data_IF_723868102936
#
_entry.id   IF_723868102936
#
_cell.length_a   1.000
_cell.length_b   1.000
_cell.length_c   1.000
_cell.angle_alpha   90.00
_cell.angle_beta   90.00
_cell.angle_gamma   90.00
#
_symmetry.space_group_name_H-M   'P 1'
#
loop_
_entity.id
_entity.type
_entity.pdbx_description
1 polymer ?
#
# COMPACT_ATOMS: atom_id res chain seq x y z
N UNK A 1 -17.30 24.68 4.18
CA UNK A 1 -19.19 24.15 3.98
C UNK A 1 -18.84 22.49 3.46
N UNK A 2 -18.81 22.55 2.26
CA UNK A 2 -19.17 21.47 1.67
C UNK A 2 -18.19 20.54 2.06
N UNK A 3 -16.83 20.44 2.38
CA UNK A 3 -16.05 19.35 2.72
C UNK A 3 -16.58 19.00 4.15
N UNK A 4 -16.89 19.80 5.09
CA UNK A 4 -17.27 19.36 6.54
C UNK A 4 -18.77 18.76 6.30
N UNK A 5 -19.75 19.25 5.25
CA UNK A 5 -21.06 18.45 5.04
C UNK A 5 -20.65 16.68 4.35
N UNK A 6 -19.48 16.64 3.28
CA UNK A 6 -18.98 15.46 3.02
C UNK A 6 -18.41 14.48 3.90
N UNK A 7 -17.58 15.17 5.00
CA UNK A 7 -17.39 14.51 5.63
C UNK A 7 -18.19 13.75 6.72
N UNK A 8 -18.79 14.69 7.20
CA UNK A 8 -19.95 14.07 8.14
C UNK A 8 -21.02 13.37 7.57
N UNK A 9 -21.14 13.53 5.92
CA UNK A 9 -22.28 12.41 5.54
C UNK A 9 -20.97 11.05 5.42
N UNK A 10 -19.88 10.95 4.69
CA UNK A 10 -19.17 10.00 4.41
C UNK A 10 -18.84 9.45 5.99
N UNK A 11 -18.51 9.73 7.24
CA UNK A 11 -18.74 9.54 8.38
C UNK A 11 -19.68 8.85 8.79
N UNK A 12 -20.80 9.33 8.92
CA UNK A 12 -22.56 8.81 9.09
C UNK A 12 -22.80 7.24 8.48
N UNK A 13 -22.26 7.54 6.88
CA UNK A 13 -22.43 6.05 6.18
C UNK A 13 -21.56 5.01 7.07
N UNK A 14 -20.07 5.68 6.89
CA UNK A 14 -19.24 4.71 7.31
C UNK A 14 -19.48 3.63 8.86
N UNK A 15 -20.05 4.65 9.95
CA UNK A 15 -20.46 4.36 11.07
C UNK A 15 -21.68 3.56 11.46
N UNK A 16 -22.80 3.94 10.16
CA UNK A 16 -24.06 3.29 10.08
C UNK A 16 -24.22 1.96 9.36
N UNK A 17 -23.75 1.80 8.16
CA UNK A 17 -23.16 1.42 7.33
C UNK A 17 -22.33 0.58 7.20
N UNK A 18 -21.40 0.45 7.21
CA UNK A 18 -20.13 -0.33 6.63
C UNK A 18 -19.23 -1.08 8.23
N UNK A 19 -19.83 -0.43 9.56
CA UNK A 19 -19.43 -1.40 10.33
C UNK A 19 -20.01 -1.86 10.69
N UNK A 20 -21.26 -2.29 10.75
CA UNK A 20 -22.16 -3.01 10.79
C UNK A 20 -22.18 -4.26 10.19
N UNK A 21 -22.21 -3.67 8.79
CA UNK A 21 -22.30 -4.55 7.89
C UNK A 21 -20.94 -5.70 7.89
N UNK A 22 -20.12 -4.89 8.11
CA UNK A 22 -18.43 -5.45 8.22
C UNK A 22 -18.49 -6.48 9.12
N UNK A 23 -18.52 -6.26 10.37
CA UNK A 23 -19.10 -7.16 11.76
C UNK A 23 -19.69 -8.36 11.68
N UNK A 24 -20.78 -7.86 10.81
CA UNK A 24 -21.85 -9.05 10.51
C UNK A 24 -21.32 -10.37 9.36
N UNK A 25 -20.49 -9.57 8.31
CA UNK A 25 -20.20 -10.62 7.45
C UNK A 25 -19.25 -11.30 7.83
N UNK A 26 -18.06 -10.98 8.90
CA UNK A 26 -16.97 -11.31 9.52
C UNK A 26 -17.46 -12.31 10.45
N UNK A 27 -18.40 -12.17 11.42
CA UNK A 27 -19.59 -13.44 12.10
C UNK A 27 -20.13 -14.28 11.45
N UNK A 28 -20.23 -14.60 10.33
CA UNK A 28 -20.90 -15.09 8.68
C UNK A 28 -20.42 -16.23 8.67
N UNK A 29 -19.11 -15.39 7.96
CA UNK A 29 -17.99 -15.76 7.35
C UNK A 29 -17.42 -17.03 8.26
N UNK A 30 -16.65 -16.47 9.52
CA UNK A 30 -15.70 -17.45 10.32
C UNK A 30 -16.52 -17.92 10.94
N UNK A 31 -18.22 -18.30 11.38
CA UNK A 31 -18.74 -19.30 12.00
C UNK A 31 -19.18 -19.92 11.19
N UNK A 32 -18.75 -20.30 10.23
CA UNK A 32 -19.17 -21.81 9.15
C UNK A 32 -18.47 -22.56 9.50
N UNK A 33 -18.52 -23.61 8.94
CA UNK A 33 -17.53 -25.09 8.99
C UNK A 33 -16.67 -24.43 7.86
N UNK A 34 -16.75 -24.06 7.02
CA UNK A 34 -15.70 -23.69 5.93
C UNK A 34 -15.08 -22.39 5.85
N UNK A 35 -14.83 -22.02 7.62
CA UNK A 35 -14.73 -20.59 7.87
C UNK A 35 -12.87 -20.02 6.66
N UNK A 36 -12.34 -20.88 6.39
CA UNK A 36 -11.06 -20.46 5.78
C UNK A 36 -11.62 -19.48 4.28
N UNK A 37 -13.04 -19.66 3.93
CA UNK A 37 -13.60 -19.04 3.19
C UNK A 37 -13.17 -17.16 2.92
N UNK A 38 -13.08 -16.96 4.58
CA UNK A 38 -13.20 -15.42 4.12
C UNK A 38 -11.44 -14.85 4.04
N UNK A 39 -10.14 -15.66 3.80
CA UNK A 39 -9.45 -15.41 3.59
C UNK A 39 -9.24 -14.69 1.68
N UNK A 40 -9.93 -15.38 0.79
CA UNK A 40 -10.26 -15.04 -0.30
C UNK A 40 -11.45 -14.13 -0.22
N UNK A 41 -12.34 -14.04 0.44
CA UNK A 41 -12.95 -12.59 0.37
C UNK A 41 -12.29 -11.56 1.07
N UNK A 42 -12.09 -12.11 2.13
CA UNK A 42 -11.27 -10.61 2.72
C UNK A 42 -9.96 -10.20 1.80
N UNK A 43 -8.94 -10.86 1.28
CA UNK A 43 -8.29 -10.38 0.08
C UNK A 43 -9.22 -9.43 -0.92
N UNK A 44 -10.31 -10.09 -1.56
CA UNK A 44 -11.03 -9.28 -2.44
C UNK A 44 -11.23 -8.20 -2.11
N UNK A 45 -12.09 -7.98 -0.60
CA UNK A 45 -12.58 -6.99 -0.04
C UNK A 45 -11.47 -5.82 0.32
N UNK A 46 -10.12 -6.35 0.79
CA UNK A 46 -8.82 -5.54 0.84
C UNK A 46 -8.11 -5.02 -0.39
N UNK A 47 -8.59 -5.58 -1.53
CA UNK A 47 -8.12 -5.00 -2.65
C UNK A 47 -8.92 -3.72 -3.34
N UNK A 48 -10.20 -4.28 -2.94
CA UNK A 48 -10.97 -2.77 -3.47
C UNK A 48 -11.12 -1.75 -2.36
N UNK A 49 -11.35 -2.49 -1.43
CA UNK A 49 -11.00 -0.97 -0.07
C UNK A 49 -10.12 0.20 -0.36
N UNK A 50 -9.15 -0.51 -0.83
CA UNK A 50 -7.76 0.59 -1.36
C UNK A 50 -8.36 0.89 -2.76
N UNK A 51 -8.85 0.91 -3.91
CA UNK A 51 -9.49 1.26 -4.96
C UNK A 51 -10.49 2.34 -4.32
N UNK A 52 -11.18 2.33 -3.44
CA UNK A 52 -12.26 3.30 -3.49
C UNK A 52 -11.93 4.09 -2.08
N UNK A 53 -10.92 3.90 -1.88
CA UNK A 53 -10.26 5.12 -0.67
C UNK A 53 -9.95 6.44 -1.26
N UNK A 54 -10.56 7.41 -1.14
CA UNK A 54 -10.08 8.34 -1.71
C UNK A 54 -8.59 9.55 -1.58
N UNK A 55 -8.34 9.00 -0.29
CA UNK A 55 -6.70 9.56 0.11
C UNK A 55 -5.78 9.08 -0.42
N UNK A 56 -6.28 7.48 -1.05
CA UNK A 56 -5.04 6.94 -2.39
C UNK A 56 -4.90 6.89 -3.30
N UNK A 57 -6.38 7.90 -3.87
CA UNK A 57 -6.62 8.44 -5.33
C UNK A 57 -5.77 9.33 -5.35
N UNK A 58 -5.63 10.75 -4.51
CA UNK A 58 -4.77 11.56 -4.54
C UNK A 58 -3.52 10.93 -4.06
N UNK A 59 -3.06 10.33 -3.13
CA UNK A 59 -1.88 10.17 -2.86
C UNK A 59 -0.98 9.62 -4.37
N UNK A 60 -1.93 8.59 -5.27
CA UNK A 60 -1.12 7.80 -6.20
C UNK A 60 -0.80 8.97 -7.60
N UNK A 61 -1.88 10.32 -7.71
CA UNK A 61 -1.68 10.86 -8.45
C UNK A 61 -0.33 11.92 -8.06
N UNK A 62 -0.22 12.59 -6.98
CA UNK A 62 0.97 13.35 -5.74
C UNK A 62 2.20 12.37 -6.44
N UNK A 63 2.42 11.11 -6.10
CA UNK A 63 3.63 10.09 -6.12
C UNK A 63 3.78 10.38 -8.32
N UNK A 64 3.01 10.09 -8.87
CA UNK A 64 3.41 10.49 -10.56
C UNK A 64 3.97 11.88 -10.80
N UNK A 65 3.32 12.91 -9.99
CA UNK A 65 3.63 14.19 -10.49
C UNK A 65 5.05 14.19 -9.85
N UNK A 66 5.68 13.60 -8.64
CA UNK A 66 6.75 13.99 -7.70
C UNK A 66 7.93 12.95 -8.04
N UNK A 67 7.14 12.62 -9.26
CA UNK A 67 8.30 11.51 -9.60
C UNK A 67 8.75 11.42 -11.22
N UNK A 68 7.60 12.34 -11.94
CA UNK A 68 7.49 13.34 -13.17
C UNK A 68 7.55 12.03 -14.07
N UNK A 69 6.28 10.88 -13.74
CA UNK A 69 6.11 10.03 -14.41
C UNK A 69 6.34 8.78 -14.35
N UNK A 70 7.69 9.01 -13.45
CA UNK A 70 8.53 7.39 -13.52
C UNK A 70 7.37 6.21 -12.92
N UNK A 71 6.89 6.47 -11.45
CA UNK A 71 5.78 5.56 -10.96
C UNK A 71 4.54 6.16 -11.63
N UNK A 72 3.81 5.53 -12.46
CA UNK A 72 2.25 5.78 -12.60
C UNK A 72 1.06 5.43 -11.78
N UNK A 73 0.38 7.06 -11.39
CA UNK A 73 -0.75 6.26 -10.97
C UNK A 73 -1.62 5.31 -10.81
N UNK A 74 -1.37 4.54 -11.90
CA UNK A 74 -2.48 3.01 -11.79
C UNK A 74 -1.45 2.20 -11.64
N UNK A 75 -0.24 2.24 -12.01
CA UNK A 75 1.12 1.11 -11.39
C UNK A 75 1.27 1.11 -9.86
N UNK A 76 0.77 2.39 -9.12
CA UNK A 76 1.28 2.66 -7.56
C UNK A 76 -0.03 1.85 -7.32
N UNK A 77 -1.36 1.98 -7.84
CA UNK A 77 -2.89 1.67 -7.48
C UNK A 77 -2.62 0.64 -7.50
N UNK A 78 -1.98 -0.19 -8.16
CA UNK A 78 -2.49 -1.58 -8.46
C UNK A 78 -1.76 -2.03 -7.66
N UNK A 79 -0.18 -1.73 -7.19
CA UNK A 79 0.44 -2.14 -6.26
C UNK A 79 0.04 -2.08 -4.59
N UNK A 80 -0.39 -1.12 -4.15
CA UNK A 80 -0.86 -1.01 -3.09
C UNK A 80 -2.25 -1.49 -2.88
N UNK A 81 -3.13 -1.82 -3.95
CA UNK A 81 -4.38 -2.91 -3.52
C UNK A 81 -3.63 -4.12 -3.85
N UNK A 82 -2.78 -4.29 -4.30
CA UNK A 82 -2.27 -6.07 -4.21
C UNK A 82 -2.01 -6.42 -3.08
N UNK A 83 -0.48 -5.39 -2.47
CA UNK A 83 0.09 -5.67 -1.07
C UNK A 83 -1.17 -5.90 0.13
N UNK A 84 -1.70 -4.34 -0.04
CA UNK A 84 -3.31 -4.71 1.13
C UNK A 84 -3.92 -5.92 0.61
N UNK A 85 -4.01 -6.53 -0.27
CA UNK A 85 -5.11 -7.67 -0.25
C UNK A 85 -4.41 -8.86 0.69
N UNK A 86 -3.21 -8.95 0.02
CA UNK A 86 -1.94 -10.02 0.69
C UNK A 86 -2.07 -9.74 2.37
N UNK A 87 -2.10 -8.49 2.54
CA UNK A 87 -1.84 -7.99 4.35
C UNK A 87 -3.30 -8.81 4.78
N UNK A 88 -4.62 -7.74 4.14
CA UNK A 88 -6.36 -8.86 5.02
C UNK A 88 -6.00 -9.85 4.67
N UNK A 89 -5.38 -10.84 3.84
CA UNK A 89 -5.40 -12.12 3.87
C UNK A 89 -4.53 -12.95 4.97
N UNK A 90 -3.56 -12.64 5.05
CA UNK A 90 -2.29 -12.93 5.94
C UNK A 90 -2.88 -11.74 7.38
N UNK A 91 -3.91 -11.26 8.17
CA UNK A 91 -4.51 -10.69 8.73
C UNK A 91 -5.63 -11.90 9.25
N UNK A 92 -6.89 -12.15 8.38
CA UNK A 92 -7.44 -13.19 8.68
C UNK A 92 -7.23 -14.80 9.19
N UNK A 93 -5.52 -15.30 8.37
CA UNK A 93 -4.79 -16.29 8.46
C UNK A 93 -4.75 -15.89 10.34
N UNK A 94 -4.47 -14.82 10.54
CA UNK A 94 -4.18 -14.94 12.33
C UNK A 94 -5.54 -15.05 13.04
N UNK A 95 -6.58 -13.93 12.47
CA UNK A 95 -7.71 -13.94 13.37
C UNK A 95 -8.15 -15.56 13.80
N UNK A 96 -8.32 -16.08 12.60
CA UNK A 96 -8.34 -17.66 12.77
C UNK A 96 -7.61 -18.70 13.31
N UNK A 97 -6.07 -18.02 13.65
CA UNK A 97 -4.75 -19.16 14.19
C UNK A 97 -5.14 -18.74 15.46
N UNK A 98 -4.88 -17.85 15.89
CA UNK A 98 -4.74 -16.72 17.35
C UNK A 98 -3.10 -16.75 17.32
N UNK A 99 -2.98 -16.45 16.22
CA UNK A 99 -0.85 -16.37 15.90
C UNK A 99 -0.88 -14.64 16.41
N UNK A 100 0.05 -14.50 17.06
CA UNK A 100 0.91 -13.23 17.81
C UNK A 100 1.01 -12.37 16.62
N UNK A 101 0.77 -11.02 16.56
CA UNK A 101 0.71 -10.21 15.76
C UNK A 101 2.20 -9.68 15.68
N UNK A 102 2.68 -10.20 16.85
CA UNK A 102 4.60 -9.32 16.26
C UNK A 102 5.38 -10.44 15.54
N UNK A 103 4.52 -11.62 15.13
CA UNK A 103 5.45 -12.71 14.15
C UNK A 103 4.86 -12.11 12.86
N UNK A 104 4.37 -10.96 12.71
CA UNK A 104 4.07 -10.43 11.42
C UNK A 104 5.10 -8.72 10.97
N UNK A 105 4.76 -8.38 12.53
CA UNK A 105 5.23 -7.24 12.62
C UNK A 105 6.59 -7.11 12.47
N UNK A 106 7.19 -7.84 13.67
CA UNK A 106 8.66 -7.32 13.65
C UNK A 106 9.74 -7.83 12.27
N UNK A 107 9.21 -9.29 11.61
CA UNK A 107 9.60 -9.09 10.28
C UNK A 107 9.29 -7.97 9.21
N UNK A 108 8.28 -8.17 9.26
CA UNK A 108 7.66 -6.68 8.25
C UNK A 108 8.50 -5.28 7.88
N UNK A 109 8.42 -4.68 9.39
CA UNK A 109 8.78 -3.90 9.58
C UNK A 109 10.21 -3.44 9.68
N UNK A 110 11.49 -4.71 10.39
CA UNK A 110 12.70 -5.00 9.69
C UNK A 110 13.32 -5.01 8.77
N UNK A 111 11.96 -5.88 7.29
CA UNK A 111 12.38 -5.99 6.33
C UNK A 111 12.60 -4.29 5.53
N UNK A 112 11.14 -3.46 5.89
CA UNK A 112 10.68 -2.64 5.23
C UNK A 112 11.97 -1.46 5.64
N UNK A 113 12.32 -1.41 6.78
CA UNK A 113 13.90 -0.36 7.54
C UNK A 113 14.73 -1.21 6.49
N UNK A 114 15.27 -2.33 6.28
CA UNK A 114 16.21 -2.83 5.74
C UNK A 114 16.55 -1.83 4.28
N UNK A 115 15.34 -2.30 3.63
CA UNK A 115 14.89 -1.63 1.85
C UNK A 115 15.06 -0.25 2.29
N UNK A 116 15.11 0.67 3.43
CA UNK A 116 15.01 1.65 3.16
C UNK A 116 16.58 2.75 2.96
N UNK A 117 17.58 1.80 3.64
CA UNK A 117 18.59 2.34 3.17
C UNK A 117 19.23 1.76 1.98
N UNK A 118 18.59 1.56 0.95
CA UNK A 118 19.24 0.92 -0.09
C UNK A 118 18.40 1.60 -1.25
N UNK A 119 16.98 2.01 -0.73
CA UNK A 119 15.98 2.99 -1.58
C UNK A 119 16.64 4.46 -2.15
N UNK A 120 16.05 5.22 -2.75
CA UNK A 120 16.06 6.38 -2.69
C UNK A 120 15.33 7.18 -1.80
N UNK A 121 15.52 7.99 -1.11
CA UNK A 121 14.92 8.64 0.35
C UNK A 121 13.68 9.07 -0.18
N UNK A 122 13.58 9.45 -1.40
CA UNK A 122 11.93 9.92 -2.02
C UNK A 122 10.77 8.20 -1.88
N UNK A 123 11.72 7.45 -2.34
CA UNK A 123 10.84 6.32 -2.15
C UNK A 123 10.28 5.82 -0.85
N UNK A 124 11.39 5.88 -0.10
CA UNK A 124 11.14 5.90 1.54
C UNK A 124 10.29 6.95 2.20
N UNK A 125 10.15 7.81 2.14
CA UNK A 125 9.11 8.73 2.20
C UNK A 125 7.86 8.52 1.65
N UNK A 126 7.80 8.50 0.35
CA UNK A 126 6.53 7.89 -0.24
C UNK A 126 5.76 6.66 0.46
N UNK A 127 6.69 5.72 0.99
CA UNK A 127 6.28 4.84 1.57
C UNK A 127 5.36 4.45 2.73
N UNK A 128 6.45 5.59 3.82
CA UNK A 128 5.87 5.98 4.95
C UNK A 128 4.19 6.50 4.93
N UNK A 129 4.49 7.74 3.85
CA UNK A 129 3.44 8.48 4.01
C UNK A 129 1.69 7.16 3.40
N UNK A 130 1.77 6.74 2.64
CA UNK A 130 1.42 5.50 1.83
C UNK A 130 0.87 4.50 3.14
N UNK A 131 2.00 4.33 3.83
CA UNK A 131 1.29 3.28 5.01
C UNK A 131 -0.19 4.21 5.95
N UNK A 132 0.17 4.88 6.05
CA UNK A 132 -1.01 6.08 6.84
C UNK A 132 -2.16 6.39 5.84
N UNK A 133 -2.12 6.95 4.48
CA UNK A 133 -2.92 6.63 3.48
C UNK A 133 -4.00 5.06 3.44
N UNK A 134 -3.41 4.40 3.48
CA UNK A 134 -3.53 3.16 3.25
C UNK A 134 -4.30 2.49 4.46
N UNK A 135 -4.13 2.55 5.28
CA UNK A 135 -5.01 2.25 6.56
C UNK A 135 -5.84 3.14 7.15
N UNK A 136 -6.60 4.12 6.14
CA UNK A 136 -7.59 5.34 6.26
C UNK A 136 -8.95 5.03 6.94
N UNK A 137 -10.04 5.78 6.29
CA UNK A 137 -11.28 5.52 7.03
C UNK A 137 -12.00 4.25 6.46
N UNK A 138 -11.78 4.10 5.40
CA UNK A 138 -12.02 2.90 5.00
C UNK A 138 -11.97 1.07 5.28
N UNK A 139 -10.55 1.11 5.86
CA UNK A 139 -9.72 0.32 6.70
C UNK A 139 -10.45 0.45 7.89
N UNK A 140 -10.72 1.20 8.74
CA UNK A 140 -11.06 1.50 10.00
C UNK A 140 -12.75 0.90 10.36
N UNK A 141 -13.15 1.36 9.06
CA UNK A 141 -15.07 1.42 8.92
C UNK A 141 -15.22 0.17 8.64
N UNK A 142 -14.41 -0.61 7.73
CA UNK A 142 -14.81 -2.05 7.29
C UNK A 142 -14.30 -3.05 7.86
N UNK A 143 -12.69 -2.90 7.28
CA UNK A 143 -11.51 -4.03 7.59
C UNK A 143 -11.73 -4.58 8.77
N UNK A 144 -11.34 -3.49 9.75
CA UNK A 144 -11.53 -3.95 11.33
C UNK A 144 -12.84 -4.46 11.97
N UNK A 145 -13.97 -3.58 11.61
CA UNK A 145 -15.15 -4.61 12.00
C UNK A 145 -15.49 -5.85 11.40
N UNK A 146 -14.68 -6.23 9.93
CA UNK A 146 -15.06 -7.51 9.61
C UNK A 146 -13.90 -8.60 10.55
N UNK A 147 -13.03 -8.20 10.76
CA UNK A 147 -11.97 -8.77 11.39
C UNK A 147 -12.54 -9.31 13.27
N UNK A 148 -13.16 -7.70 13.88
CA UNK A 148 -13.69 -8.48 15.00
C UNK A 148 -14.31 -9.13 15.19
N UNK A 149 -15.80 -9.08 13.29
CA UNK A 149 -16.56 -9.91 13.74
C UNK A 149 -16.16 -11.37 13.43
N UNK A 150 -15.44 -11.67 12.66
CA UNK A 150 -14.41 -12.86 12.94
C UNK A 150 -13.91 -13.35 13.75
N UNK A 151 -13.00 -12.43 14.57
CA UNK A 151 -12.90 -13.02 15.75
C UNK A 151 -14.13 -13.64 16.94
N UNK A 152 -14.88 -12.69 16.82
CA UNK A 152 -15.96 -13.16 17.80
C UNK A 152 -16.64 -14.54 17.83
N UNK A 153 -16.88 -14.56 16.18
CA UNK A 153 -17.15 -16.09 15.92
C UNK A 153 -16.19 -17.29 15.96
N UNK A 154 -15.08 -17.18 15.68
CA UNK A 154 -14.09 -18.31 16.52
C UNK A 154 -13.63 -18.21 18.23
N UNK A 155 -14.21 -17.65 18.88
CA UNK A 155 -13.71 -17.23 20.25
C UNK A 155 -12.96 -16.89 20.68
N UNK A 156 -12.33 -15.66 19.92
CA UNK A 156 -10.65 -14.93 20.16
C UNK A 156 -10.92 -13.93 21.10
N UNK A 157 -9.64 -13.20 20.96
CA UNK A 157 -9.62 -12.12 21.97
C UNK A 157 -9.65 -10.96 21.29
N UNK A 158 -10.85 -9.85 20.72
CA UNK A 158 -10.77 -8.75 19.85
C UNK A 158 -9.68 -8.20 20.21
N UNK A 159 -9.19 -7.50 21.12
CA UNK A 159 -8.17 -6.51 21.28
C UNK A 159 -6.93 -7.35 21.16
N UNK A 160 -6.75 -8.78 21.11
CA UNK A 160 -5.51 -9.10 21.04
C UNK A 160 -5.41 -9.59 19.42
N UNK A 161 -6.38 -10.00 18.96
CA UNK A 161 -6.40 -10.98 17.54
C UNK A 161 -7.21 -10.07 16.60
N UNK A 162 -7.99 -9.05 16.80
CA UNK A 162 -8.55 -8.31 15.95
C UNK A 162 -8.16 -6.80 15.37
N UNK A 163 -7.30 -6.40 16.38
CA UNK A 163 -7.33 -4.84 15.68
C UNK A 163 -5.86 -4.95 15.32
N UNK A 164 -4.71 -6.23 15.29
CA UNK A 164 -3.95 -6.12 14.40
C UNK A 164 -3.68 -5.71 13.16
N UNK A 165 -5.50 -5.76 12.34
CA UNK A 165 -5.17 -5.82 10.46
C UNK A 165 -4.93 -4.52 10.56
N UNK A 166 -5.43 -3.36 11.44
CA UNK A 166 -4.96 -2.22 10.61
C UNK A 166 -3.76 -1.73 10.76
N UNK A 167 -2.92 -2.06 11.85
CA UNK A 167 -1.26 -2.31 11.72
C UNK A 167 -0.63 -2.81 10.49
N UNK A 168 -1.02 -4.20 10.26
CA UNK A 168 -0.73 -4.72 8.97
C UNK A 168 -0.83 -4.24 7.98
N UNK A 169 -2.33 -3.98 7.65
CA UNK A 169 -2.36 -2.86 6.47
C UNK A 169 -1.90 -1.72 5.93
N UNK A 170 -1.74 -1.11 7.70
CA UNK A 170 -0.22 0.33 7.63
C UNK A 170 1.33 -0.46 7.20
N UNK A 171 1.40 -1.67 7.73
CA UNK A 171 2.89 -1.94 7.08
C UNK A 171 3.24 -1.92 5.42
N UNK A 172 1.82 -2.59 4.97
CA UNK A 172 2.25 -3.08 3.73
C UNK A 172 2.48 -2.60 2.81
N UNK A 173 1.92 -0.56 2.55
CA UNK A 173 2.42 -0.17 1.44
C UNK A 173 4.09 0.54 1.94
N UNK A 174 4.54 0.38 3.03
CA UNK A 174 6.11 0.44 3.55
C UNK A 174 6.68 -0.50 2.54
N UNK A 175 6.55 -1.77 2.56
CA UNK A 175 7.27 -2.49 1.73
C UNK A 175 7.11 -2.49 0.32
N UNK A 176 5.66 -2.63 -0.27
CA UNK A 176 5.25 -2.39 -1.69
C UNK A 176 5.78 -1.39 -2.37
N UNK A 177 5.83 0.04 -1.87
CA UNK A 177 6.10 1.10 -2.14
C UNK A 177 8.02 0.96 -2.60
N UNK A 178 8.56 0.87 -1.51
CA UNK A 178 9.96 0.80 -1.52
C UNK A 178 10.72 -0.58 -2.40
N UNK A 179 9.57 -1.50 -2.38
CA UNK A 179 10.02 -2.24 -3.56
C UNK A 179 9.98 -1.78 -5.10
N UNK A 180 8.95 -1.13 -5.71
CA UNK A 180 8.25 -0.35 -6.59
C UNK A 180 9.60 0.37 -6.64
N UNK A 181 9.95 1.34 -5.71
CA UNK A 181 11.70 2.40 -6.45
C UNK A 181 12.57 1.44 -6.03
N UNK A 182 12.71 0.17 -5.70
CA UNK A 182 13.78 -0.18 -5.74
C UNK A 182 14.07 -0.89 -7.78
N UNK A 183 12.60 -1.50 -8.02
CA UNK A 183 12.96 -2.04 -9.09
C UNK A 183 13.29 -1.09 -10.07
N UNK A 184 12.60 0.15 -10.16
CA UNK A 184 12.19 1.68 -10.90
C UNK A 184 14.06 1.58 -11.02
N UNK A 185 14.47 2.15 -9.49
CA UNK A 185 16.02 2.28 -9.61
C UNK A 185 16.88 1.37 -10.40
N UNK A 186 16.83 -0.18 -10.06
CA UNK A 186 17.32 -1.21 -10.99
C UNK A 186 17.12 -0.81 -12.51
N UNK A 187 16.11 -0.58 -13.27
CA UNK A 187 15.82 -0.77 -14.49
C UNK A 187 16.22 0.91 -15.16
N UNK A 188 16.11 1.79 -14.34
CA UNK A 188 16.90 3.38 -14.58
C UNK A 188 18.35 2.75 -14.93
N UNK A 189 19.54 1.71 -13.73
CA UNK A 189 20.37 1.46 -13.74
C UNK A 189 20.98 0.75 -15.16
N UNK A 190 20.44 -0.16 -15.45
CA UNK A 190 20.16 -0.62 -16.91
C UNK A 190 20.23 -0.27 -17.64
N UNK A 191 19.15 0.92 -18.20
CA UNK A 191 18.76 1.50 -19.02
C UNK A 191 20.02 2.38 -19.37
N UNK A 192 20.83 2.84 -18.20
CA UNK A 192 21.88 4.00 -18.39
C UNK A 192 23.70 2.95 -18.95
N UNK A 193 23.31 1.70 -18.21
CA UNK A 193 24.41 0.65 -18.92
C UNK A 193 24.66 0.17 -20.69
N UNK A 194 22.96 0.36 -21.06
CA UNK A 194 22.74 0.03 -22.02
C UNK A 194 22.91 1.29 -23.57
N UNK A 195 23.12 2.31 -22.78
CA UNK A 195 23.29 3.57 -23.55
C UNK A 195 24.58 3.77 -23.97
N UNK A 196 24.93 3.88 -25.24
CA UNK A 196 25.96 4.23 -25.92
C UNK A 196 27.19 5.26 -25.58
N UNK A 197 28.07 5.33 -25.02
CA UNK A 197 28.71 6.00 -24.67
C UNK A 197 28.61 7.39 -25.85
N UNK A 198 28.15 8.79 -24.86
CA UNK A 198 27.80 10.08 -26.07
C UNK A 198 29.28 10.07 -26.47
N UNK A 199 28.98 9.68 -28.42
CA UNK A 199 30.27 10.04 -29.45
C UNK A 199 31.50 11.45 -28.79
N UNK A 200 32.39 10.63 -28.50
CA UNK A 200 33.41 11.99 -27.71
C UNK A 200 33.28 13.19 -28.65
N UNK A 201 33.08 14.30 -28.10
CA UNK A 201 33.19 15.75 -28.82
C UNK A 201 34.30 15.30 -29.93
N UNK A 202 33.50 15.89 -30.97
CA UNK A 202 34.95 16.18 -31.91
C UNK A 202 35.86 16.65 -31.40
N UNK A 203 37.38 16.08 -32.14
CA UNK A 203 38.47 16.78 -31.70
C UNK A 203 38.29 18.00 -32.38
N UNK A 204 39.46 19.57 -31.41
CA UNK A 204 39.09 20.35 -31.90
C UNK A 204 39.95 20.38 -33.63
N UNK A 205 40.69 19.81 -34.00
CA UNK A 205 41.39 19.77 -35.57
C UNK A 205 39.96 19.41 -36.50
N UNK A 206 39.02 18.56 -36.00
CA UNK A 206 37.96 18.21 -36.83
C UNK A 206 36.89 19.49 -37.15
N UNK A 207 37.09 20.83 -35.96
CA UNK A 207 35.92 21.63 -36.54
C UNK A 207 36.38 22.39 -37.20
N UNK A 208 35.00 22.45 -38.08
CA UNK A 208 35.71 24.36 -39.24
C UNK A 208 35.84 25.44 -38.58
N UNK A 209 36.80 26.01 -39.40
CA UNK A 209 37.12 27.24 -38.99
C UNK A 209 36.18 28.26 -38.36
N UNK A 210 34.88 28.37 -39.18
CA UNK A 210 33.98 29.22 -38.29
C UNK A 210 33.04 28.61 -37.10
N UNK A 211 33.66 27.70 -36.79
CA UNK A 211 32.65 26.98 -35.67
C UNK A 211 33.11 27.95 -34.06
N UNK A 212 31.63 28.50 -33.77
CA UNK A 212 31.54 29.47 -32.41
C UNK A 212 31.42 27.89 -31.35
N UNK A 213 32.31 28.83 -30.28
CA UNK A 213 31.99 27.50 -29.36
C UNK A 213 31.52 28.57 -28.10
N UNK A 214 30.69 28.63 -28.10
CA UNK A 214 29.44 28.33 -26.64
C UNK A 214 30.73 28.03 -25.64
N UNK A 215 31.04 28.20 -24.30
CA UNK A 215 31.64 28.58 -23.11
C UNK A 215 30.95 28.65 -22.50
#
# INVERSE_FOLDING_TARGET
>A
IYTYIGLVLFLTGANIGFMPAGNYLGQVLAGQNWRWIILPIGMLIGYFIVKAEPAVYVLNKQVEEVTDGAISAGTMGAALSAGVSLSVGLAMVRVLTGISILWFLIPGYAFAIGISFVVPKLYTAIAFDAGGVASGPMTAAFLLPLAQGACVAVGGKIVTDAFGVVAMVAMTPLITVQLMGLTAQLKQRRARQEQPLPAAPPAFADLPDDAIIEL
#
